data_IF_695518350064
#
_entry.id   IF_695518350064
#
_cell.length_a   1.000
_cell.length_b   1.000
_cell.length_c   1.000
_cell.angle_alpha   90.00
_cell.angle_beta   90.00
_cell.angle_gamma   90.00
#
_symmetry.space_group_name_H-M   'P 1'
#
loop_
_entity.id
_entity.type
_entity.pdbx_description
1 polymer ?
#
# COMPACT_ATOMS: atom_id res chain seq x y z
N UNK A 1 -9.32 23.92 -34.21
CA UNK A 1 -8.84 24.71 -33.79
C UNK A 1 -9.57 24.87 -32.69
N UNK A 2 -8.95 24.97 -31.43
CA UNK A 2 -7.99 24.67 -30.51
C UNK A 2 -8.00 25.55 -29.27
N UNK A 3 -8.17 24.95 -28.48
CA UNK A 3 -7.65 25.30 -26.98
C UNK A 3 -8.41 24.58 -25.42
N UNK A 4 -7.44 23.89 -25.29
CA UNK A 4 -7.66 23.19 -23.70
C UNK A 4 -7.87 24.02 -22.35
N UNK A 5 -8.81 23.88 -21.51
CA UNK A 5 -8.62 25.14 -20.30
C UNK A 5 -8.19 24.20 -19.27
N UNK A 6 -7.50 24.39 -18.99
CA UNK A 6 -6.00 23.86 -17.76
C UNK A 6 -7.16 24.52 -16.26
N UNK A 7 -7.58 24.25 -15.93
CA UNK A 7 -8.61 24.57 -14.46
C UNK A 7 -7.41 24.15 -13.53
N UNK A 8 -6.40 25.42 -13.21
CA UNK A 8 -5.59 25.09 -12.03
C UNK A 8 -6.30 24.85 -10.90
N UNK A 9 -6.05 24.61 -9.92
CA UNK A 9 -5.78 23.95 -8.45
C UNK A 9 -6.27 25.72 -7.83
N UNK A 10 -7.21 25.72 -7.58
CA UNK A 10 -7.58 26.96 -6.46
C UNK A 10 -7.47 26.45 -4.99
N UNK A 11 -6.72 27.42 -3.86
CA UNK A 11 -6.33 27.31 -2.76
C UNK A 11 -5.05 26.92 -2.00
N UNK A 12 -4.55 27.90 -2.46
CA UNK A 12 -3.59 28.63 -1.85
C UNK A 12 -3.48 29.84 -0.83
N UNK A 13 -4.51 29.97 0.08
CA UNK A 13 -4.44 31.27 0.99
C UNK A 13 -3.38 31.53 1.56
N UNK A 14 -1.90 31.64 1.23
CA UNK A 14 -1.26 32.22 2.08
C UNK A 14 -0.68 33.86 1.95
N UNK A 15 0.03 33.99 2.96
CA UNK A 15 0.55 35.48 2.77
C UNK A 15 1.71 35.68 1.96
N UNK A 16 2.05 36.62 1.43
CA UNK A 16 3.15 36.92 0.36
C UNK A 16 3.93 36.91 1.26
N UNK A 17 5.24 36.51 0.93
CA UNK A 17 6.73 35.91 1.69
C UNK A 17 7.57 37.14 1.30
N UNK A 18 7.52 37.67 -0.04
CA UNK A 18 8.42 38.22 -0.47
C UNK A 18 8.03 39.91 0.09
N UNK A 19 6.58 40.08 -0.01
CA UNK A 19 5.88 41.36 0.45
C UNK A 19 5.97 41.48 2.14
N UNK A 20 6.16 40.21 2.70
CA UNK A 20 6.37 40.14 4.07
C UNK A 20 7.89 40.76 4.60
N UNK A 21 8.73 39.77 3.87
CA UNK A 21 10.54 40.81 3.87
C UNK A 21 10.38 41.78 3.76
N UNK A 22 10.48 42.29 2.47
CA UNK A 22 10.83 43.35 1.71
C UNK A 22 9.51 44.65 1.54
N UNK A 23 8.39 44.26 2.06
CA UNK A 23 8.10 45.58 2.08
C UNK A 23 7.40 45.82 0.63
N UNK A 24 7.63 45.41 -0.37
CA UNK A 24 7.49 45.24 -1.77
C UNK A 24 7.66 43.97 -2.54
N UNK A 25 6.88 43.60 -3.92
CA UNK A 25 6.33 42.35 -4.51
C UNK A 25 6.24 42.69 -5.79
N UNK A 26 7.24 41.74 -6.21
CA UNK A 26 7.54 42.01 -7.76
C UNK A 26 6.18 41.95 -8.58
N UNK A 27 5.22 41.12 -8.03
CA UNK A 27 3.64 40.66 -8.80
C UNK A 27 2.77 41.99 -8.28
N UNK A 28 3.30 42.69 -7.63
CA UNK A 28 2.38 43.56 -7.11
C UNK A 28 1.02 43.31 -6.72
N UNK A 29 -0.71 44.03 -7.27
CA UNK A 29 -1.90 43.67 -6.93
C UNK A 29 -2.03 42.79 -7.85
N UNK A 30 -1.11 41.81 -8.65
CA UNK A 30 -1.69 40.71 -9.45
C UNK A 30 -1.24 39.49 -8.58
N UNK A 31 -0.51 39.44 -7.39
CA UNK A 31 0.08 38.42 -6.56
C UNK A 31 -0.96 37.43 -6.16
N UNK A 32 -0.70 36.00 -6.80
CA UNK A 32 -1.83 35.20 -5.70
C UNK A 32 -1.95 35.10 -4.61
N UNK A 33 -0.77 35.76 -3.80
CA UNK A 33 -1.19 35.50 -2.10
C UNK A 33 -1.48 37.32 -1.40
N UNK A 34 -1.82 36.94 -0.41
CA UNK A 34 -2.39 37.72 0.41
C UNK A 34 -1.25 39.05 1.04
N UNK A 35 -0.80 40.04 0.64
CA UNK A 35 -0.45 41.46 1.35
C UNK A 35 -1.12 42.16 2.08
N UNK A 36 -0.68 41.26 3.20
CA UNK A 36 -1.20 42.29 4.87
C UNK A 36 -0.28 43.61 5.36
N UNK A 37 -1.33 44.76 5.13
CA UNK A 37 -0.26 45.87 4.98
C UNK A 37 -0.35 46.06 6.48
N UNK A 38 0.89 46.03 7.33
CA UNK A 38 1.17 46.40 8.62
C UNK A 38 -0.17 47.68 9.20
N UNK A 39 -0.36 48.34 8.64
CA UNK A 39 -1.38 49.77 9.09
C UNK A 39 -3.12 49.58 8.62
N UNK A 40 -3.73 48.63 9.14
CA UNK A 40 -4.98 49.15 10.24
C UNK A 40 -5.46 48.37 11.44
N UNK A 41 -5.47 49.09 12.24
CA UNK A 41 -6.19 48.91 13.64
C UNK A 41 -7.12 49.47 13.11
N UNK A 42 -8.48 48.79 13.05
CA UNK A 42 -9.77 48.84 12.65
C UNK A 42 -10.77 48.01 13.51
N UNK A 43 -11.08 48.75 14.84
CA UNK A 43 -12.58 48.62 15.32
C UNK A 43 -13.52 47.58 14.46
N UNK A 44 -14.38 46.56 15.49
CA UNK A 44 -15.53 46.43 15.57
C UNK A 44 -16.06 45.28 14.43
N UNK A 45 -16.27 44.29 14.56
CA UNK A 45 -16.87 43.21 14.26
C UNK A 45 -17.87 42.36 15.43
N UNK A 46 -19.22 42.56 16.13
CA UNK A 46 -20.07 42.45 16.90
C UNK A 46 -20.71 41.27 16.15
N UNK A 47 -20.24 39.85 16.57
CA UNK A 47 -20.89 38.39 16.16
C UNK A 47 -21.37 37.66 17.35
N UNK A 48 -22.88 38.10 17.70
CA UNK A 48 -23.42 37.16 18.90
C UNK A 48 -23.72 35.83 18.43
N UNK A 49 -23.33 34.74 18.47
CA UNK A 49 -24.32 33.21 18.28
C UNK A 49 -25.32 33.16 19.13
N UNK A 50 -26.18 33.70 19.61
CA UNK A 50 -27.32 33.04 20.25
C UNK A 50 -28.24 31.88 19.40
N UNK A 51 -28.43 30.68 20.75
CA UNK A 51 -29.38 29.46 20.98
C UNK A 51 -28.30 28.14 19.81
N UNK A 52 -28.19 27.01 21.07
CA UNK A 52 -28.63 26.91 21.36
C UNK A 52 -29.33 25.48 20.64
N UNK A 53 -28.62 24.20 20.05
CA UNK A 53 -29.78 23.21 20.09
C UNK A 53 -29.38 21.90 20.21
N UNK A 54 -29.44 21.34 21.14
CA UNK A 54 -29.24 20.21 22.34
C UNK A 54 -28.59 19.48 21.84
N UNK A 55 -27.49 19.00 22.14
CA UNK A 55 -26.78 17.21 21.58
C UNK A 55 -25.95 17.23 22.96
N UNK A 56 -26.83 16.55 24.25
CA UNK A 56 -25.79 16.01 25.43
C UNK A 56 -25.42 14.80 24.79
N UNK A 57 -24.16 14.54 24.54
CA UNK A 57 -23.39 13.48 25.00
C UNK A 57 -22.57 13.66 26.07
N UNK A 58 -22.44 12.84 26.98
CA UNK A 58 -21.68 12.81 27.94
C UNK A 58 -20.45 12.22 27.94
N UNK A 59 -19.29 12.50 28.86
CA UNK A 59 -17.58 12.62 28.95
C UNK A 59 -17.75 10.94 28.67
N UNK A 60 -16.51 10.31 27.98
CA UNK A 60 -16.33 9.33 28.12
C UNK A 60 -14.72 8.57 27.34
N UNK A 61 -13.78 9.62 27.57
CA UNK A 61 -12.55 8.87 26.78
C UNK A 61 -11.91 9.08 25.42
N UNK A 62 -11.58 10.64 25.02
CA UNK A 62 -10.53 10.83 24.17
C UNK A 62 -9.61 11.18 24.72
N UNK A 63 -8.54 10.49 24.99
CA UNK A 63 -7.08 10.68 25.62
C UNK A 63 -6.60 11.95 24.60
N UNK A 64 -6.16 13.02 25.17
CA UNK A 64 -5.49 13.96 24.31
C UNK A 64 -4.15 13.67 23.63
N UNK A 65 -3.68 13.60 22.18
CA UNK A 65 -2.42 13.64 22.14
C UNK A 65 -0.97 14.30 22.36
N UNK A 66 -0.94 14.86 23.32
CA UNK A 66 -0.02 15.74 24.46
C UNK A 66 -0.07 15.41 25.50
N UNK A 67 0.18 14.26 26.05
CA UNK A 67 0.62 14.45 27.51
C UNK A 67 2.12 14.78 27.21
N UNK A 68 2.73 15.77 28.18
CA UNK A 68 3.99 16.20 28.47
C UNK A 68 4.43 15.82 29.50
N UNK A 69 4.11 14.94 30.25
CA UNK A 69 4.89 14.59 31.04
C UNK A 69 5.32 13.18 31.10
N UNK A 70 5.75 12.42 29.84
CA UNK A 70 6.32 11.05 29.52
C UNK A 70 8.14 11.54 29.94
N UNK A 71 8.35 11.25 31.13
CA UNK A 71 9.68 10.99 31.28
C UNK A 71 10.80 10.34 30.03
N UNK A 72 11.56 11.38 29.84
CA UNK A 72 12.14 10.70 28.40
C UNK A 72 13.42 10.35 29.03
N UNK A 73 13.66 9.63 29.79
CA UNK A 73 14.67 8.52 30.71
C UNK A 73 13.44 7.06 29.89
N UNK A 74 12.67 7.29 29.85
CA UNK A 74 11.75 5.73 29.67
C UNK A 74 11.20 5.39 28.59
N UNK A 75 11.89 6.16 27.19
CA UNK A 75 12.13 5.45 26.20
C UNK A 75 13.17 5.13 26.15
N UNK A 76 13.23 3.44 26.29
CA UNK A 76 14.61 2.87 25.52
C UNK A 76 14.87 2.75 24.41
N UNK A 77 15.88 2.51 23.95
CA UNK A 77 16.63 3.24 22.23
C UNK A 77 15.64 1.92 21.51
N UNK A 78 15.03 2.66 20.85
CA UNK A 78 14.04 2.56 19.52
C UNK A 78 15.36 1.84 18.37
N UNK A 79 15.61 0.16 18.70
CA UNK A 79 16.43 -0.07 17.95
C UNK A 79 16.26 0.06 16.73
N UNK A 80 16.90 1.18 15.94
CA UNK A 80 16.90 1.26 14.42
C UNK A 80 17.15 0.57 13.71
N UNK A 81 17.15 -0.65 12.72
CA UNK A 81 18.13 -1.46 12.36
C UNK A 81 19.44 -0.61 11.93
N UNK A 82 20.84 -0.81 12.00
CA UNK A 82 21.57 -0.46 11.96
C UNK A 82 22.23 -0.41 10.79
N UNK A 83 21.61 -1.36 9.89
CA UNK A 83 22.36 -1.42 8.62
C UNK A 83 21.38 -1.61 7.35
N UNK A 84 21.79 -1.43 6.10
CA UNK A 84 20.89 -1.18 4.55
C UNK A 84 21.01 -2.76 4.39
N UNK A 85 21.61 -3.49 4.90
CA UNK A 85 21.51 -5.22 4.71
C UNK A 85 20.53 -5.97 5.85
N UNK A 86 19.35 -5.02 6.91
CA UNK A 86 18.53 -5.46 7.55
C UNK A 86 17.25 -5.29 6.73
N UNK A 87 17.19 -5.17 5.59
CA UNK A 87 15.88 -5.43 4.28
C UNK A 87 15.38 -6.19 4.27
N UNK A 88 15.54 -7.31 4.83
CA UNK A 88 15.12 -8.71 4.77
C UNK A 88 13.75 -8.73 4.98
N UNK A 89 13.04 -9.24 3.38
CA UNK A 89 11.84 -9.67 3.67
C UNK A 89 11.46 -10.79 4.43
N UNK A 90 10.51 -10.61 5.35
CA UNK A 90 9.86 -11.34 6.12
C UNK A 90 9.38 -12.32 4.94
N UNK A 91 9.42 -13.48 5.21
CA UNK A 91 8.69 -14.94 4.06
C UNK A 91 7.46 -15.20 4.92
N UNK A 92 5.95 -15.42 4.73
CA UNK A 92 4.89 -15.80 4.88
C UNK A 92 4.37 -16.90 3.61
N UNK A 93 3.66 -17.74 4.01
CA UNK A 93 3.04 -18.68 2.94
C UNK A 93 1.69 -18.23 3.49
N UNK A 94 0.40 -18.35 2.34
CA UNK A 94 -0.71 -18.21 2.49
C UNK A 94 -1.15 -19.58 3.22
N UNK A 95 -2.52 -19.62 3.80
CA UNK A 95 -2.94 -20.95 4.61
C UNK A 95 -3.57 -21.87 3.42
N UNK A 96 -3.95 -21.80 2.47
CA UNK A 96 -4.04 -22.41 1.25
C UNK A 96 -2.70 -23.19 0.79
N UNK A 97 -1.41 -22.83 1.39
CA UNK A 97 -0.31 -23.19 0.79
C UNK A 97 0.13 -22.66 -1.02
N UNK A 98 -0.38 -22.35 -1.57
CA UNK A 98 -0.92 -21.70 -3.06
C UNK A 98 0.27 -20.92 -3.37
N UNK A 99 0.18 -19.86 -2.01
CA UNK A 99 1.21 -18.30 -2.49
C UNK A 99 1.98 -18.39 -1.56
N UNK A 100 2.96 -17.06 -1.33
CA UNK A 100 4.51 -17.14 -0.80
C UNK A 100 4.32 -15.49 -1.18
N UNK A 101 4.26 -15.02 -0.27
CA UNK A 101 4.37 -13.53 0.62
C UNK A 101 5.79 -13.25 1.20
N UNK A 102 6.39 -11.89 0.41
CA UNK A 102 7.74 -11.45 0.81
C UNK A 102 6.87 -10.02 1.43
N UNK A 103 7.27 -9.99 2.54
CA UNK A 103 6.85 -8.78 3.43
C UNK A 103 7.82 -7.80 3.89
N UNK A 104 7.95 -6.80 3.36
CA UNK A 104 8.95 -5.24 3.89
C UNK A 104 8.66 -4.72 4.78
N UNK A 105 9.42 -4.41 5.87
CA UNK A 105 8.48 -3.12 6.81
C UNK A 105 8.42 -2.26 5.90
N UNK A 106 8.21 -1.72 4.98
CA UNK A 106 7.25 -0.45 4.28
C UNK A 106 6.16 -0.92 4.12
N UNK A 107 5.25 -1.92 4.54
CA UNK A 107 3.95 -2.16 3.84
C UNK A 107 3.67 -2.76 2.32
N UNK A 108 5.28 -2.94 1.64
CA UNK A 108 5.34 -3.43 0.48
C UNK A 108 5.39 -5.20 0.56
N UNK A 109 4.47 -5.43 -0.45
CA UNK A 109 4.60 -7.27 0.08
C UNK A 109 4.61 -7.46 -1.87
N UNK A 110 5.49 -8.58 -1.21
CA UNK A 110 5.69 -9.14 -3.48
C UNK A 110 5.14 -10.51 -3.03
N UNK A 111 4.03 -10.66 -3.92
CA UNK A 111 3.36 -12.03 -3.93
C UNK A 111 4.20 -13.34 -4.74
N UNK A 112 4.21 -14.27 -4.53
CA UNK A 112 4.75 -15.49 -5.44
C UNK A 112 4.07 -16.35 -5.59
N UNK A 113 4.31 -17.30 -6.51
CA UNK A 113 3.84 -18.84 -6.22
C UNK A 113 4.60 -19.82 -5.22
N UNK A 114 3.77 -20.82 -4.30
CA UNK A 114 4.64 -21.51 -3.01
C UNK A 114 5.16 -22.61 -4.15
N UNK A 115 6.60 -23.03 -3.14
CA UNK A 115 7.40 -23.46 -4.03
C UNK A 115 7.34 -24.94 -3.91
N UNK A 116 6.34 -25.34 -3.02
CA UNK A 116 5.02 -26.88 -2.97
C UNK A 116 4.11 -26.64 -4.07
N UNK A 117 3.84 -25.08 -4.29
CA UNK A 117 2.79 -25.63 -5.80
C UNK A 117 2.93 -26.52 -7.01
N UNK A 118 1.95 -27.23 -7.64
CA UNK A 118 2.39 -28.05 -8.77
C UNK A 118 2.36 -26.96 -9.21
N UNK A 119 2.10 -26.09 -9.88
CA UNK A 119 2.44 -25.31 -11.13
C UNK A 119 4.02 -25.04 -10.90
N UNK A 120 4.74 -25.10 -9.67
CA UNK A 120 6.20 -24.52 -10.16
C UNK A 120 6.82 -25.45 -10.32
N UNK A 121 6.68 -27.15 -10.81
CA UNK A 121 7.00 -28.32 -11.49
C UNK A 121 6.35 -28.20 -12.90
N UNK A 122 5.59 -27.54 -13.24
CA UNK A 122 5.35 -27.52 -14.56
C UNK A 122 5.61 -25.86 -15.46
N UNK A 123 6.16 -25.12 -14.20
CA UNK A 123 6.75 -24.13 -14.93
C UNK A 123 7.78 -24.64 -15.31
N UNK A 124 8.91 -25.13 -14.25
CA UNK A 124 10.11 -25.55 -14.63
C UNK A 124 10.15 -27.11 -15.74
N UNK A 125 9.39 -27.46 -15.90
CA UNK A 125 9.35 -28.55 -17.00
C UNK A 125 8.94 -27.91 -18.40
N UNK A 126 8.38 -26.41 -18.15
CA UNK A 126 8.07 -25.68 -19.54
C UNK A 126 6.63 -26.33 -20.04
N UNK A 127 6.05 -26.19 -19.40
CA UNK A 127 4.29 -26.87 -19.85
C UNK A 127 3.41 -26.05 -19.34
N UNK A 128 3.67 -24.91 -19.17
CA UNK A 128 2.42 -24.01 -19.09
C UNK A 128 2.93 -22.85 -20.60
N UNK A 129 1.18 -22.96 -20.96
CA UNK A 129 0.70 -22.69 -22.46
C UNK A 129 0.80 -20.99 -22.42
N UNK A 130 0.21 -20.94 -21.41
CA UNK A 130 -0.13 -19.06 -21.26
C UNK A 130 -0.62 -18.53 -19.90
N UNK A 131 0.32 -17.62 -19.31
CA UNK A 131 -0.36 -16.75 -17.94
C UNK A 131 -1.18 -15.56 -18.70
N UNK A 132 -1.92 -15.19 -17.89
CA UNK A 132 -3.28 -13.66 -18.30
C UNK A 132 -3.43 -13.35 -16.97
N UNK A 133 -3.12 -12.02 -16.74
CA UNK A 133 -3.81 -11.29 -15.44
C UNK A 133 -5.39 -10.79 -15.60
N UNK A 134 -6.06 -11.11 -14.71
CA UNK A 134 -7.07 -10.54 -14.37
C UNK A 134 -7.38 -9.06 -15.19
N UNK A 135 -8.31 -8.84 -15.68
CA UNK A 135 -8.43 -7.79 -16.75
C UNK A 135 -8.31 -6.00 -15.90
N UNK A 136 -8.45 -6.25 -14.93
CA UNK A 136 -8.31 -5.07 -13.82
C UNK A 136 -6.86 -5.15 -13.40
N UNK A 137 -6.00 -6.23 -13.69
CA UNK A 137 -4.64 -5.89 -13.48
C UNK A 137 -3.57 -6.14 -14.47
N UNK A 138 -4.12 -5.96 -15.66
CA UNK A 138 -3.39 -6.12 -16.98
C UNK A 138 -2.19 -4.62 -17.07
N UNK A 139 -3.25 -3.57 -16.91
CA UNK A 139 -2.87 -1.86 -17.18
C UNK A 139 -2.60 -1.29 -15.62
N UNK A 140 -1.48 -1.84 -14.84
CA UNK A 140 -1.66 -1.41 -13.88
C UNK A 140 -0.45 -0.31 -13.82
N UNK A 141 -0.79 1.16 -13.77
CA UNK A 141 0.08 2.18 -13.86
C UNK A 141 0.41 2.76 -12.59
N UNK A 142 1.33 2.91 -11.52
CA UNK A 142 1.07 3.45 -10.23
C UNK A 142 1.65 5.01 -10.44
N UNK A 143 1.28 5.98 -10.14
CA UNK A 143 2.17 7.44 -10.16
C UNK A 143 2.02 8.10 -8.68
N UNK A 144 2.85 8.60 -8.89
CA UNK A 144 2.84 10.17 -7.43
C UNK A 144 2.46 9.23 -6.10
N UNK A 145 2.94 10.63 -5.33
CA UNK A 145 3.14 9.59 -3.65
C UNK A 145 1.82 9.39 -3.45
N UNK A 146 0.30 9.30 -3.54
CA UNK A 146 -0.73 9.08 -3.61
C UNK A 146 -1.20 7.61 -4.21
N UNK A 147 0.39 6.99 -5.15
CA UNK A 147 0.22 5.29 -5.42
C UNK A 147 -1.24 5.78 -6.39
N UNK A 148 -1.33 6.73 -7.34
CA UNK A 148 -2.49 6.88 -8.18
C UNK A 148 -2.71 6.19 -9.39
N UNK A 149 -3.93 5.09 -9.90
CA UNK A 149 -3.60 4.08 -10.39
C UNK A 149 -3.42 2.61 -9.91
N UNK A 150 -3.48 2.80 -8.59
CA UNK A 150 -3.04 1.26 -8.00
C UNK A 150 -4.67 0.31 -7.45
N UNK A 151 -4.47 -0.48 -8.22
CA UNK A 151 -6.03 -1.30 -8.02
C UNK A 151 -5.74 -2.30 -6.77
N UNK A 152 -6.95 -1.72 -6.07
CA UNK A 152 -7.39 -2.35 -4.84
C UNK A 152 -8.21 -3.96 -5.26
N UNK A 153 -7.42 -4.89 -4.56
CA UNK A 153 -7.57 -6.34 -4.75
C UNK A 153 -8.04 -6.51 -3.02
N UNK A 154 -9.31 -7.43 -3.17
CA UNK A 154 -9.73 -8.50 -1.48
C UNK A 154 -9.52 -9.57 -1.02
N UNK A 155 -9.37 -9.75 -0.61
CA UNK A 155 -8.70 -11.54 0.01
C UNK A 155 -9.48 -12.39 -0.77
N UNK A 156 -9.30 -13.42 -1.43
CA UNK A 156 -9.47 -14.30 -2.41
C UNK A 156 -9.37 -13.66 -3.80
N UNK A 157 -9.51 -12.72 -4.25
CA UNK A 157 -9.39 -12.07 -5.59
C UNK A 157 -8.51 -13.08 -6.32
N UNK A 158 -8.54 -13.53 -7.91
CA UNK A 158 -7.88 -13.88 -8.84
C UNK A 158 -7.01 -13.08 -9.12
N UNK A 159 -6.00 -12.97 -9.15
CA UNK A 159 -5.00 -12.04 -9.79
C UNK A 159 -4.59 -12.28 -10.99
N UNK A 160 -3.56 -14.00 -11.34
CA UNK A 160 -3.37 -14.48 -12.37
C UNK A 160 -4.33 -15.81 -12.72
N UNK A 161 -4.37 -16.03 -13.86
CA UNK A 161 -5.35 -17.47 -14.82
C UNK A 161 -3.73 -17.37 -15.38
N UNK A 162 -3.59 -19.11 -14.96
CA UNK A 162 -2.38 -19.80 -15.49
C UNK A 162 -2.80 -21.41 -15.62
N UNK A 163 -2.99 -21.26 -17.42
CA UNK A 163 -3.00 -22.39 -18.46
C UNK A 163 -1.98 -23.57 -18.80
N UNK A 164 -2.04 -24.52 -18.26
CA UNK A 164 -0.81 -25.46 -18.98
C UNK A 164 -0.95 -26.05 -20.30
N UNK A 165 -0.49 -27.09 -20.86
CA UNK A 165 -0.38 -27.46 -21.99
C UNK A 165 -1.18 -28.67 -22.37
N UNK A 166 -1.84 -29.38 -20.94
CA UNK A 166 -2.32 -29.73 -20.96
C UNK A 166 -3.86 -29.25 -20.73
N UNK A 167 -3.98 -28.61 -20.92
CA UNK A 167 -5.44 -27.97 -20.83
C UNK A 167 -6.09 -27.56 -19.31
N UNK A 168 -5.08 -27.54 -18.19
CA UNK A 168 -5.67 -27.11 -16.97
C UNK A 168 -5.48 -25.95 -16.96
N UNK A 169 -6.44 -25.21 -16.05
CA UNK A 169 -6.40 -23.53 -15.38
C UNK A 169 -6.48 -23.73 -14.41
N UNK A 170 -5.52 -23.06 -13.75
CA UNK A 170 -5.29 -22.60 -12.46
C UNK A 170 -4.96 -21.32 -11.88
N UNK A 171 -6.62 -20.76 -11.23
CA UNK A 171 -6.70 -19.34 -10.84
C UNK A 171 -5.77 -19.07 -9.40
N UNK A 172 -4.68 -18.47 -9.60
CA UNK A 172 -3.77 -17.99 -8.44
C UNK A 172 -4.74 -16.95 -7.86
N UNK A 173 -4.97 -16.43 -6.75
CA UNK A 173 -5.86 -15.49 -5.67
C UNK A 173 -4.87 -15.26 -4.52
N UNK A 174 -5.28 -13.69 -4.75
CA UNK A 174 -4.59 -13.24 -3.06
C UNK A 174 -4.86 -13.42 -1.78
N UNK A 175 -3.79 -13.73 -1.11
CA UNK A 175 -3.88 -13.90 0.53
C UNK A 175 -4.20 -12.58 1.58
N UNK A 176 -4.20 -11.34 0.96
CA UNK A 176 -4.46 -10.20 1.03
C UNK A 176 -5.46 -9.63 0.93
N UNK A 177 -5.93 -8.28 1.61
CA UNK A 177 -6.11 -7.44 1.06
C UNK A 177 -5.25 -6.34 0.97
N UNK A 178 -5.18 -5.45 -0.39
CA UNK A 178 -4.17 -4.62 -0.81
C UNK A 178 -4.40 -3.98 -1.79
N UNK A 179 -3.31 -2.62 -2.07
CA UNK A 179 -3.49 -2.33 -3.58
C UNK A 179 -2.26 -2.89 -4.38
N UNK A 180 -2.74 -3.28 -5.63
CA UNK A 180 -1.63 -3.73 -6.45
C UNK A 180 -0.83 -2.74 -6.90
N UNK A 181 0.82 -2.78 -6.79
CA UNK A 181 1.31 -1.33 -7.36
C UNK A 181 1.98 -1.51 -8.87
N UNK A 182 2.20 -3.51 -9.06
CA UNK A 182 2.79 -3.51 -10.00
C UNK A 182 2.71 -4.83 -10.25
N UNK A 183 2.47 -5.37 -11.55
CA UNK A 183 2.38 -6.61 -11.97
C UNK A 183 3.50 -7.26 -13.13
N UNK A 184 4.27 -8.35 -12.74
CA UNK A 184 5.04 -8.83 -13.68
C UNK A 184 4.83 -8.92 -14.85
N UNK A 185 4.60 -8.34 -16.29
CA UNK A 185 4.25 -8.61 -18.09
C UNK A 185 5.31 -9.49 -18.34
N UNK A 186 6.69 -10.05 -17.35
CA UNK A 186 7.88 -11.31 -18.07
C UNK A 186 6.96 -12.27 -18.10
N UNK A 187 6.42 -12.62 -17.43
CA UNK A 187 5.68 -13.78 -17.09
C UNK A 187 4.53 -14.41 -18.64
N UNK A 188 4.01 -13.23 -19.01
CA UNK A 188 3.35 -13.54 -19.90
C UNK A 188 4.39 -14.09 -21.33
N UNK A 189 5.89 -13.64 -21.61
CA UNK A 189 6.63 -13.94 -22.44
C UNK A 189 7.04 -15.01 -22.09
N UNK A 190 7.86 -15.28 -20.75
CA UNK A 190 9.00 -16.27 -20.46
C UNK A 190 8.14 -16.56 -18.97
N UNK A 191 7.03 -17.98 -19.47
CA UNK A 191 6.15 -18.32 -18.12
C UNK A 191 6.79 -19.51 -16.72
N UNK A 192 8.84 -19.53 -17.50
CA UNK A 192 8.95 -21.04 -16.54
C UNK A 192 9.87 -19.79 -15.92
N UNK A 193 9.45 -18.57 -15.31
CA UNK A 193 10.59 -17.46 -14.71
C UNK A 193 9.01 -17.45 -13.06
N UNK A 194 8.17 -18.27 -13.61
CA UNK A 194 6.77 -18.43 -12.20
C UNK A 194 7.44 -19.76 -10.89
N UNK A 195 8.24 -20.08 -11.29
CA UNK A 195 9.21 -21.14 -10.29
C UNK A 195 10.47 -20.71 -9.74
N UNK A 196 10.86 -19.57 -9.49
CA UNK A 196 11.52 -18.75 -9.18
C UNK A 196 11.33 -17.83 -8.38
N UNK A 197 11.77 -16.78 -7.75
CA UNK A 197 11.88 -15.36 -6.97
C UNK A 197 11.66 -14.37 -8.15
N UNK A 198 12.26 -14.07 -9.44
CA UNK A 198 12.05 -13.49 -10.14
C UNK A 198 10.75 -13.57 -11.00
N UNK A 199 10.08 -14.71 -10.76
CA UNK A 199 8.33 -14.77 -11.40
C UNK A 199 7.88 -14.12 -10.11
N UNK A 200 7.70 -13.02 -9.69
CA UNK A 200 6.65 -12.20 -8.76
C UNK A 200 5.55 -12.55 -9.87
N UNK A 201 4.55 -12.36 -8.82
CA UNK A 201 2.84 -12.45 -10.06
C UNK A 201 2.23 -11.01 -9.44
N UNK A 202 2.60 -10.04 -8.32
CA UNK A 202 2.20 -8.62 -8.03
C UNK A 202 2.59 -8.38 -7.24
N UNK A 203 2.66 -7.28 -7.06
CA UNK A 203 3.70 -5.78 -5.99
C UNK A 203 2.50 -5.44 -5.38
N UNK A 204 2.33 -5.55 -4.23
CA UNK A 204 1.17 -5.01 -3.65
C UNK A 204 1.53 -3.84 -2.51
N UNK A 205 0.45 -3.53 -2.16
CA UNK A 205 0.92 -2.26 -0.95
C UNK A 205 -0.31 -2.20 -0.07
N UNK A 206 -0.05 -2.29 1.60
CA UNK A 206 -0.57 -2.35 2.69
C UNK A 206 -0.84 -1.24 3.58
N UNK A 207 -2.01 -1.34 3.82
CA UNK A 207 -1.78 -0.19 5.71
C UNK A 207 -1.79 -1.02 6.60
N UNK A 208 -0.95 -0.42 7.46
CA UNK A 208 -0.71 -0.97 9.00
C UNK A 208 -2.15 -1.90 9.32
N UNK A 209 -2.93 -1.27 9.30
CA UNK A 209 -4.09 -1.71 9.79
C UNK A 209 -4.72 -2.80 8.90
N UNK A 210 -4.33 -3.01 7.78
CA UNK A 210 -4.55 -4.30 7.09
C UNK A 210 -3.75 -5.35 7.29
N UNK A 211 -2.26 -4.95 7.34
CA UNK A 211 -1.18 -6.12 7.82
C UNK A 211 -2.03 -6.91 9.30
N UNK A 212 -2.78 -5.79 10.67
CA UNK A 212 -3.30 -6.56 11.48
C UNK A 212 -4.13 -7.22 11.14
N UNK A 213 -4.80 -7.81 10.09
CA UNK A 213 -6.02 -8.57 9.64
C UNK A 213 -5.63 -9.89 9.16
N UNK A 214 -4.18 -9.88 8.59
CA UNK A 214 -3.79 -10.79 7.21
C UNK A 214 -4.03 -11.76 8.20
N UNK A 215 -4.54 -12.88 8.75
CA UNK A 215 -4.82 -13.81 9.79
C UNK A 215 -4.28 -15.19 8.57
N UNK A 216 -4.21 -15.31 7.44
CA UNK A 216 -4.60 -15.62 6.65
C UNK A 216 -2.98 -16.68 6.53
N UNK A 217 -1.55 -15.52 6.64
CA UNK A 217 -1.34 -15.75 6.62
C UNK A 217 0.02 -16.28 7.74
N UNK A 218 0.77 -17.64 7.40
CA UNK A 218 1.00 -18.17 8.06
C UNK A 218 2.88 -17.80 7.99
N UNK A 219 3.66 -18.09 9.36
CA UNK A 219 5.26 -18.04 9.02
C UNK A 219 5.66 -18.76 8.74
N UNK A 220 6.72 -19.02 7.95
CA UNK A 220 7.35 -20.01 7.09
C UNK A 220 7.67 -21.24 7.63
N UNK A 221 8.18 -21.10 9.01
CA UNK A 221 8.27 -22.03 10.42
C UNK A 221 7.28 -22.79 10.45
N UNK A 222 6.20 -22.68 10.04
CA UNK A 222 4.67 -23.44 10.70
C UNK A 222 4.70 -24.36 9.72
N UNK A 223 5.15 -24.78 8.80
CA UNK A 223 5.19 -25.95 7.33
C UNK A 223 5.92 -26.91 7.96
N UNK A 224 6.73 -27.03 8.92
CA UNK A 224 7.65 -28.27 9.36
C UNK A 224 6.44 -28.85 10.43
N UNK A 225 5.86 -29.77 9.63
CA UNK A 225 4.71 -30.99 9.85
C UNK A 225 3.66 -31.46 8.61
N UNK A 226 3.49 -31.96 8.13
CA UNK A 226 2.76 -32.93 7.68
C UNK A 226 3.19 -34.69 8.71
N UNK A 227 2.33 -34.64 9.37
CA UNK A 227 2.46 -36.14 10.26
C UNK A 227 2.57 -36.98 9.13
N UNK A 228 4.07 -37.58 8.70
CA UNK A 228 3.92 -38.87 8.27
C UNK A 228 3.06 -40.07 8.43
N UNK A 229 1.78 -40.03 7.39
CA UNK A 229 1.08 -41.22 7.60
C UNK A 229 2.68 -42.48 7.69
N UNK A 230 2.01 -42.81 9.21
CA UNK A 230 2.51 -44.46 9.52
C UNK A 230 1.87 -45.00 8.32
N UNK A 231 2.63 -45.61 7.01
CA UNK A 231 2.67 -47.19 6.46
C UNK A 231 2.16 -48.28 7.21
N UNK A 232 0.90 -49.02 7.86
CA UNK A 232 1.26 -50.18 8.10
C UNK A 232 1.32 -51.32 7.60
N UNK A 233 2.56 -51.61 7.30
CA UNK A 233 3.15 -52.79 6.69
C UNK A 233 2.19 -54.33 6.93
N UNK A 234 2.05 -55.12 5.96
CA UNK A 234 1.18 -55.79 5.86
C UNK A 234 1.14 -57.46 6.50
#
# INVERSE_FOLDING_TARGET
MGKRRRGGGGGGGGVCHEWRREGSCAFGDKCKFKHEDASNKSEKGNHQPEGNDDNEVQDGNCVPLYAKDVDPAARGPIKRPRSVEARSFTERIAADGTTRVLEHPNGLLIILLAQENPLCATARAGEIASIKYEDSLQDVEVSGKRKHGAVKVNLGATLVRVVGRDGQEHDITSPVVGRVVETNRRLEAEPGLLAGREGYLAVLSQTPRQAEKDSALLPDSAHVKQPETEVVPP
#
